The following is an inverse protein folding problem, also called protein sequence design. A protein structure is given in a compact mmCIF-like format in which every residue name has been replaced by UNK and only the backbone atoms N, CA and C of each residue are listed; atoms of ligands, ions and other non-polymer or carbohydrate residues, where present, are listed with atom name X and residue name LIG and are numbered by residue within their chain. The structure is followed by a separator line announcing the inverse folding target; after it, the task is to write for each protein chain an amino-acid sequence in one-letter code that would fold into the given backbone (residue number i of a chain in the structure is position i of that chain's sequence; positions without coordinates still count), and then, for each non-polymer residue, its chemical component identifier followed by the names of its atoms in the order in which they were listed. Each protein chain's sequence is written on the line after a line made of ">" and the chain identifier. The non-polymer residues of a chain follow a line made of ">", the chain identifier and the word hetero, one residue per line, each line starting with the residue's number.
data_IF_641741001632
#
_entry.id   IF_641741001632
#
_cell.length_a   1.000
_cell.length_b   1.000
_cell.length_c   1.000
_cell.angle_alpha   90.00
_cell.angle_beta   90.00
_cell.angle_gamma   90.00
#
_symmetry.space_group_name_H-M   'P 1'
#
loop_
_entity.id
_entity.type
_entity.pdbx_description
1 polymer ?
#
# COMPACT_ATOMS: atom_id res chain seq x y z
N UNK A 1 5.36 -6.37 3.54
CA UNK A 1 5.70 -4.74 4.54
C UNK A 1 4.43 -4.79 5.41
N UNK A 2 4.69 -4.25 6.78
CA UNK A 2 3.74 -4.35 7.97
C UNK A 2 1.90 -3.94 7.23
N UNK A 3 1.22 -4.59 7.53
CA UNK A 3 0.01 -4.58 7.51
C UNK A 3 -0.70 -4.54 8.75
N UNK A 4 -1.92 -3.71 8.75
CA UNK A 4 -2.82 -3.54 9.54
C UNK A 4 -5.00 -3.68 9.26
N UNK A 5 -5.42 -4.92 9.55
CA UNK A 5 -6.35 -5.13 8.99
C UNK A 5 -7.19 -4.05 9.84
N UNK A 6 -8.30 -4.01 9.02
CA UNK A 6 -9.51 -3.32 9.12
C UNK A 6 -10.79 -4.09 8.76
N UNK A 7 -11.63 -4.12 9.82
CA UNK A 7 -12.82 -5.05 9.64
C UNK A 7 -13.92 -4.29 9.89
N UNK A 8 -14.89 -4.69 9.98
CA UNK A 8 -16.41 -4.62 9.89
C UNK A 8 -17.05 -5.53 10.38
N UNK A 9 -17.83 -5.26 11.57
CA UNK A 9 -18.58 -5.39 12.62
C UNK A 9 -18.29 -7.24 12.55
N UNK A 10 -19.10 -7.83 11.21
CA UNK A 10 -19.12 -9.48 10.79
C UNK A 10 -17.62 -10.26 11.28
N UNK A 11 -16.76 -9.12 11.20
CA UNK A 11 -14.92 -9.53 10.53
C UNK A 11 -14.57 -9.52 9.33
N UNK A 12 -15.36 -9.51 8.27
CA UNK A 12 -15.34 -8.86 6.94
C UNK A 12 -14.12 -8.02 7.04
N UNK A 13 -12.99 -8.27 6.35
CA UNK A 13 -12.11 -7.49 5.82
C UNK A 13 -12.19 -6.10 5.24
N UNK A 14 -12.46 -4.97 5.73
CA UNK A 14 -12.91 -3.75 5.17
C UNK A 14 -12.17 -2.74 4.24
N UNK A 15 -10.97 -2.89 4.76
CA UNK A 15 -9.30 -2.22 4.43
C UNK A 15 -8.50 -2.68 4.90
N UNK A 16 -7.37 -2.07 4.62
CA UNK A 16 -5.79 -2.19 6.00
C UNK A 16 -5.01 -1.31 5.51
N UNK A 17 -4.28 -1.09 6.63
CA UNK A 17 -3.14 -0.01 6.51
C UNK A 17 -1.97 -0.57 6.04
N UNK A 18 -1.18 0.15 5.18
CA UNK A 18 0.42 -0.09 5.71
C UNK A 18 1.39 0.82 6.09
N UNK A 19 2.04 0.35 7.05
CA UNK A 19 3.35 1.61 7.31
C UNK A 19 4.59 2.31 6.56
N UNK A 20 4.17 3.80 6.79
CA UNK A 20 4.71 4.26 6.02
C UNK A 20 6.12 4.60 5.88
N UNK A 21 7.03 3.87 6.63
CA UNK A 21 8.00 5.01 7.65
C UNK A 21 9.18 4.69 6.22
N UNK A 22 9.14 3.48 5.71
CA UNK A 22 10.39 3.79 4.31
C UNK A 22 9.59 3.53 2.90
N UNK A 23 8.61 3.53 2.55
CA UNK A 23 7.80 3.13 0.93
C UNK A 23 8.08 4.51 0.67
N UNK A 24 8.77 4.32 -0.59
CA UNK A 24 8.94 4.52 -1.85
C UNK A 24 7.49 3.92 -2.38
N UNK A 25 7.07 5.07 -3.19
CA UNK A 25 5.78 4.58 -4.27
C UNK A 25 5.88 3.71 -5.24
N UNK A 26 7.74 3.44 -5.66
CA UNK A 26 7.04 2.17 -6.59
C UNK A 26 6.78 0.98 -5.99
N UNK A 27 7.60 0.51 -4.77
CA UNK A 27 7.33 -0.42 -4.48
C UNK A 27 5.48 -1.18 -4.12
N UNK A 28 4.83 -0.10 -3.81
CA UNK A 28 3.46 -0.31 -3.79
C UNK A 28 2.94 -0.29 -5.01
N UNK A 29 3.23 0.35 -6.19
CA UNK A 29 2.69 0.33 -7.74
C UNK A 29 3.13 -1.09 -7.97
N UNK A 30 4.64 -1.50 -7.60
CA UNK A 30 4.91 -2.96 -8.29
C UNK A 30 4.31 -4.00 -7.40
N UNK A 31 4.11 -4.07 -6.24
CA UNK A 31 2.85 -5.12 -5.35
C UNK A 31 1.58 -4.79 -5.64
N UNK A 32 0.74 -3.50 -6.03
CA UNK A 32 -0.47 -3.95 -7.06
C UNK A 32 -0.68 -4.37 -7.72
N UNK A 33 0.45 -4.51 -9.22
CA UNK A 33 0.58 -4.75 -10.47
C UNK A 33 0.32 -6.05 -10.41
N UNK A 34 0.80 -6.85 -9.42
CA UNK A 34 1.19 -7.87 -9.15
C UNK A 34 -0.52 -9.00 -8.57
N UNK A 35 -1.29 -8.27 -7.87
CA UNK A 35 -2.47 -8.98 -7.65
C UNK A 35 -3.11 -8.91 -8.54
N UNK A 36 -4.00 -10.18 -9.20
CA UNK A 36 -5.10 -10.42 -10.00
C UNK A 36 -5.72 -9.66 -9.62
N UNK A 37 -6.93 -9.68 -10.24
CA UNK A 37 -7.81 -8.56 -10.58
C UNK A 37 -7.65 -6.44 -10.27
N UNK A 38 -6.37 -6.70 -9.97
CA UNK A 38 -6.42 -4.98 -10.29
C UNK A 38 -5.30 -4.68 -11.14
N UNK A 39 -6.42 -3.08 -11.99
CA UNK A 39 -6.11 -2.77 -13.22
C UNK A 39 -6.53 -1.06 -13.15
N UNK A 40 -5.87 -0.68 -13.91
CA UNK A 40 -5.93 1.47 -13.92
C UNK A 40 -5.37 2.13 -13.33
N UNK A 41 -4.05 1.36 -12.50
CA UNK A 41 -3.44 1.91 -11.62
C UNK A 41 -2.33 2.89 -11.46
N UNK A 42 -3.06 4.36 -10.94
CA UNK A 42 -2.75 5.69 -11.49
C UNK A 42 -2.05 6.14 -10.48
N UNK A 43 -0.99 6.49 -10.01
CA UNK A 43 -0.23 7.57 -9.04
C UNK A 43 -0.85 9.33 -8.71
N UNK A 44 -1.67 9.67 -7.99
CA UNK A 44 -1.81 11.11 -7.98
C UNK A 44 -1.23 12.08 -6.54
N UNK A 45 -0.56 13.03 -6.95
CA UNK A 45 0.42 14.12 -6.88
C UNK A 45 0.11 14.83 -5.38
N UNK A 46 -1.08 15.63 -5.68
CA UNK A 46 -1.66 16.46 -5.23
C UNK A 46 -2.92 16.08 -4.37
N UNK A 47 -3.48 14.98 -4.57
CA UNK A 47 -4.38 14.44 -3.79
C UNK A 47 -4.38 13.84 -2.48
N UNK A 48 -5.20 13.36 -1.31
CA UNK A 48 -5.08 12.43 -0.22
C UNK A 48 -5.36 10.83 -0.57
N UNK A 49 -5.61 10.91 -2.07
CA UNK A 49 -6.06 9.47 -2.92
C UNK A 49 -4.31 9.67 -3.83
N UNK A 50 -3.24 9.06 -3.30
CA UNK A 50 -1.76 8.75 -3.44
C UNK A 50 -2.33 7.82 -4.26
N UNK A 51 -2.57 6.53 -4.62
CA UNK A 51 -2.66 6.23 -6.32
C UNK A 51 -4.57 5.47 -5.92
N UNK A 52 -4.87 5.98 -7.25
CA UNK A 52 -5.70 5.07 -7.51
C UNK A 52 -6.08 4.01 -8.11
N UNK A 53 -6.61 2.75 -8.34
CA UNK A 53 -6.59 1.80 -9.33
C UNK A 53 -8.21 0.80 -9.60
N UNK A 54 -8.51 0.18 -10.26
CA UNK A 54 -9.63 -0.86 -9.86
C UNK A 54 -8.99 -2.38 -9.21
N UNK A 55 -9.68 -2.72 -8.64
CA UNK A 55 -10.03 -4.37 -8.19
C UNK A 55 -11.07 -5.32 -8.63
N UNK A 56 -10.84 -6.01 -9.12
CA UNK A 56 -12.48 -6.41 -10.05
C UNK A 56 -13.11 -5.68 -10.46
N UNK A 57 -12.64 -4.76 -11.74
CA UNK A 57 -13.48 -3.93 -11.78
C UNK A 57 -14.66 -2.45 -11.00
N UNK A 58 -14.07 -2.81 -9.74
CA UNK A 58 -14.33 -2.10 -8.49
C UNK A 58 -13.10 -0.64 -8.19
N UNK A 59 -13.95 0.74 -8.13
CA UNK A 59 -12.63 1.68 -7.72
C UNK A 59 -12.23 1.40 -6.21
N UNK A 60 -10.72 1.41 -6.31
CA UNK A 60 -10.04 0.84 -5.11
C UNK A 60 -8.88 2.34 -4.82
N UNK A 61 -8.25 2.46 -3.36
CA UNK A 61 -7.43 3.32 -3.50
C UNK A 61 -6.79 2.81 -2.45
N UNK A 62 -4.89 3.77 -2.84
CA UNK A 62 -4.44 4.07 -1.51
C UNK A 62 -4.25 5.45 -0.72
N UNK A 63 -4.72 6.23 -0.01
CA UNK A 63 -4.97 7.30 0.73
C UNK A 63 -4.28 7.16 1.94
N UNK A 64 -3.79 8.82 2.10
CA UNK A 64 -2.83 9.36 3.66
C UNK A 64 -4.19 9.90 4.13
N UNK A 65 -5.30 9.48 5.13
CA UNK A 65 -6.21 10.09 5.86
C UNK A 65 -5.90 10.82 6.96
N UNK A 66 -4.58 10.87 7.58
CA UNK A 66 -3.98 12.23 8.48
C UNK A 66 -3.13 12.70 8.47
N UNK A 67 -2.50 12.87 7.01
CA UNK A 67 -1.54 14.04 6.83
C UNK A 67 -0.18 13.80 7.75
N UNK A 68 0.01 13.07 8.84
CA UNK A 68 0.57 12.77 9.50
C UNK A 68 2.21 11.87 9.05
N UNK A 69 1.60 11.01 8.16
CA UNK A 69 2.61 10.64 7.30
C UNK A 69 2.72 9.09 7.68
N UNK A 70 2.18 8.57 8.93
CA UNK A 70 2.57 7.24 9.87
C UNK A 70 2.17 6.63 9.01
N UNK A 71 0.55 5.90 8.47
CA UNK A 71 -0.19 5.15 7.63
C UNK A 71 -0.69 5.57 6.23
N UNK A 72 -0.52 4.69 5.09
CA UNK A 72 -1.66 4.58 4.23
C UNK A 72 -2.56 3.96 4.41
N UNK A 73 -3.85 3.84 4.15
CA UNK A 73 -4.33 3.16 4.19
C UNK A 73 -4.80 2.45 3.10
N UNK A 74 -5.47 1.09 2.64
CA UNK A 74 -5.62 0.64 1.25
C UNK A 74 -7.11 -0.02 1.47
N UNK A 75 -7.68 -0.06 0.10
CA UNK A 75 -9.53 -0.95 0.38
C UNK A 75 -10.38 -0.04 -0.70
N UNK A 76 -11.29 -0.50 -0.93
CA UNK A 76 -11.96 -0.57 -1.95
C UNK A 76 -13.07 1.43 -1.47
N UNK A 77 -12.79 2.22 -2.61
CA UNK A 77 -13.46 3.70 -2.30
C UNK A 77 -15.32 3.44 -1.68
N UNK A 78 -15.72 2.95 -2.21
CA UNK A 78 -17.11 2.41 -1.40
C UNK A 78 -16.85 0.78 -1.17
N UNK A 79 -16.81 0.29 -0.18
CA UNK A 79 -16.84 -1.08 0.58
C UNK A 79 -18.03 -1.49 0.45
N UNK A 80 -19.25 -0.31 0.98
CA UNK A 80 -20.47 -0.67 1.51
C UNK A 80 -20.98 -1.26 0.45
N UNK A 81 -20.86 -0.33 -0.94
CA UNK A 81 -21.48 -0.96 -1.89
C UNK A 81 -21.47 -2.24 -2.51
N UNK A 82 -20.29 -2.87 -2.03
CA UNK A 82 -19.50 -4.16 -2.91
C UNK A 82 -19.20 -4.96 -2.03
N UNK A 83 -20.06 -5.87 -1.02
CA UNK A 83 -19.78 -6.21 0.28
C UNK A 83 -18.97 -7.72 0.38
N UNK A 84 -19.28 -8.28 -1.29
CA UNK A 84 -18.77 -9.24 -1.75
C UNK A 84 -16.99 -9.92 -2.19
N UNK A 85 -16.81 -8.39 -2.52
CA UNK A 85 -15.02 -8.47 -3.11
C UNK A 85 -14.20 -8.94 -1.51
N UNK A 86 -13.79 -9.83 -1.73
CA UNK A 86 -12.75 -10.18 -0.57
C UNK A 86 -11.66 -9.49 -0.82
N UNK A 87 -10.89 -8.03 0.00
CA UNK A 87 -9.93 -7.61 -0.53
C UNK A 87 -8.52 -7.91 0.20
N UNK A 88 -8.08 -9.68 1.27
CA UNK A 88 -7.42 -10.18 1.67
C UNK A 88 -6.42 -10.50 0.81
N UNK A 89 -6.73 -10.76 -0.62
CA UNK A 89 -5.55 -10.84 -1.43
C UNK A 89 -4.46 -9.78 -1.85
N UNK A 90 -5.09 -8.51 -1.46
CA UNK A 90 -4.50 -7.42 -1.82
C UNK A 90 -3.58 -7.14 -0.71
N UNK A 91 -4.00 -7.23 0.35
CA UNK A 91 -3.51 -7.53 2.01
C UNK A 91 -2.02 -8.48 2.25
N UNK A 92 -2.70 -9.77 1.60
CA UNK A 92 -1.71 -10.92 1.64
C UNK A 92 -0.04 -10.44 0.98
N UNK A 93 -0.19 -9.60 -0.39
CA UNK A 93 0.44 -9.20 -1.17
C UNK A 93 1.66 -8.24 -0.69
N UNK A 94 0.78 -7.59 0.46
CA UNK A 94 1.79 -6.36 0.89
C UNK A 94 2.46 -6.64 1.79
N UNK A 95 1.48 -7.74 2.66
CA UNK A 95 2.83 -8.63 3.64
C UNK A 95 3.70 -9.21 3.50
N UNK A 96 3.37 -10.12 2.13
CA UNK A 96 4.47 -11.16 1.83
C UNK A 96 5.59 -10.36 1.09
N UNK A 97 5.36 -8.84 0.45
CA UNK A 97 6.39 -7.73 -0.27
C UNK A 97 7.80 -8.13 0.91
N UNK A 98 8.69 -8.72 0.61
CA UNK A 98 9.89 -8.85 1.14
C UNK A 98 11.05 -7.36 0.07
N UNK A 99 10.57 -6.87 -0.56
CA UNK A 99 11.38 -6.48 -1.58
C UNK A 99 12.57 -5.45 -0.95
N UNK A 100 13.61 -4.98 -2.33
CA UNK A 100 14.81 -5.03 -1.42
C UNK A 100 14.53 -4.13 -0.66
N UNK A 101 14.99 -3.52 0.86
CA UNK A 101 15.09 -2.36 1.58
C UNK A 101 16.71 -1.73 0.97
N UNK A 102 16.74 -0.71 0.42
CA UNK A 102 17.67 -0.10 0.06
C UNK A 102 18.11 0.40 1.27
N UNK A 103 19.36 -0.76 2.54
CA UNK A 103 20.18 0.17 3.29
C UNK A 103 20.34 1.39 2.25
N UNK A 104 20.91 2.15 2.63
CA UNK A 104 22.00 3.29 2.81
C UNK A 104 22.95 2.81 3.95
N UNK A 105 23.98 1.99 3.42
CA UNK A 105 25.13 1.66 4.11
C UNK A 105 26.01 2.83 3.63
N UNK A 106 25.86 4.22 3.96
CA UNK A 106 26.96 4.73 4.15
C UNK A 106 27.75 4.56 4.76
N UNK A 107 28.50 3.65 3.52
CA UNK A 107 30.65 2.98 3.86
C UNK A 107 30.97 4.74 4.12
N UNK A 108 31.43 5.24 5.15
CA UNK A 108 32.11 5.85 5.74
C UNK A 108 33.45 5.65 4.93
N UNK A 109 34.24 6.24 4.16
CA UNK A 109 35.48 5.90 3.49
C UNK A 109 36.34 6.33 4.83
N UNK A 110 37.23 5.05 5.29
CA UNK A 110 37.99 5.99 5.99
C UNK A 110 39.39 6.56 4.89
N UNK A 111 39.11 7.93 5.57
CA UNK A 111 40.41 8.81 5.19
C UNK A 111 41.72 7.78 5.58
N UNK A 112 42.36 6.77 4.85
CA UNK A 112 43.72 6.41 5.29
C UNK A 112 44.59 7.72 4.44
N UNK A 113 45.33 8.49 5.12
CA UNK A 113 46.48 9.21 5.47
C UNK A 113 47.32 8.63 5.31
N UNK A 114 48.58 9.19 4.11
CA UNK A 114 49.67 8.98 3.86
C UNK A 114 50.03 10.22 3.33
#
# INVERSE_FOLDING_TARGET
>A
MKTHPIQNSDGTLRGFEISSTWVLFWPLLKVLKSVEGVSEVKRQWFNEDRVIFKYFNVPAVINEPWGDNSRYWVGLQEPDVHPSIDISPLRLAFENYSGFTIFYLTKKVPSNGI
#
